data_IF_149360724158
#
_entry.id   IF_149360724158
#
_cell.length_a   1.000
_cell.length_b   1.000
_cell.length_c   1.000
_cell.angle_alpha   90.00
_cell.angle_beta   90.00
_cell.angle_gamma   90.00
#
_symmetry.space_group_name_H-M   'P 1'
#
loop_
_entity.id
_entity.type
_entity.pdbx_description
1 polymer ?
#
# COMPACT_ATOMS: atom_id res chain seq x y z
N UNK A 1 -6.12 38.44 53.38
CA UNK A 1 -4.79 37.50 53.53
C UNK A 1 -4.73 36.99 52.22
N UNK A 2 -4.51 37.84 51.38
CA UNK A 2 -2.81 38.04 50.55
C UNK A 2 -2.61 37.12 50.64
N UNK A 3 -1.86 36.53 49.51
CA UNK A 3 -0.23 37.38 49.00
C UNK A 3 -0.35 37.24 47.27
N UNK A 4 -0.12 38.28 46.94
CA UNK A 4 0.59 38.33 45.03
C UNK A 4 1.77 37.64 45.87
N UNK A 5 2.32 37.47 44.13
CA UNK A 5 3.21 36.92 43.78
C UNK A 5 4.15 37.51 42.60
N UNK A 6 4.46 38.81 42.13
CA UNK A 6 5.31 39.45 41.81
C UNK A 6 6.59 38.73 40.89
N UNK A 7 6.96 39.39 39.79
CA UNK A 7 8.46 39.21 39.40
C UNK A 7 9.16 38.03 38.41
N UNK A 8 9.85 37.93 37.59
CA UNK A 8 10.70 38.72 36.96
C UNK A 8 10.59 39.05 35.60
N UNK A 9 10.76 39.73 34.90
CA UNK A 9 10.97 40.10 33.32
C UNK A 9 12.62 40.27 33.09
N UNK A 10 13.35 39.83 32.51
CA UNK A 10 14.65 39.62 32.53
C UNK A 10 15.09 40.15 30.84
N UNK A 11 15.22 41.90 30.69
CA UNK A 11 15.79 42.06 29.69
C UNK A 11 17.23 41.43 29.14
N UNK A 12 17.86 40.82 28.07
CA UNK A 12 19.52 40.95 27.90
C UNK A 12 19.33 40.79 26.22
N UNK A 13 20.15 41.53 25.95
CA UNK A 13 21.11 41.79 24.70
C UNK A 13 20.88 41.89 23.35
N UNK A 14 21.22 42.73 22.86
CA UNK A 14 21.64 43.43 21.38
C UNK A 14 22.66 42.48 21.40
N UNK A 15 23.21 42.04 20.10
CA UNK A 15 24.77 41.40 19.50
C UNK A 15 24.91 41.38 18.07
N UNK A 16 25.33 42.08 17.66
CA UNK A 16 25.97 42.13 16.36
C UNK A 16 25.66 41.72 15.32
N UNK A 17 25.13 42.51 14.20
CA UNK A 17 25.10 42.23 13.05
C UNK A 17 26.53 42.24 12.33
N UNK A 18 27.03 41.27 12.08
CA UNK A 18 28.53 40.72 10.87
C UNK A 18 27.95 41.11 9.47
N UNK A 19 28.09 42.04 8.62
CA UNK A 19 28.02 41.88 7.31
C UNK A 19 29.43 40.74 6.89
N UNK A 20 29.42 39.71 6.66
CA UNK A 20 30.08 38.80 5.48
C UNK A 20 29.77 39.12 3.87
N UNK A 21 30.23 40.38 3.37
CA UNK A 21 30.63 40.70 1.86
C UNK A 21 31.07 39.36 1.36
N UNK A 22 30.55 38.23 1.02
CA UNK A 22 31.08 37.10 0.39
C UNK A 22 31.58 37.93 -1.28
N UNK A 23 32.36 37.84 -1.60
CA UNK A 23 33.13 38.10 -2.94
C UNK A 23 32.08 37.29 -3.90
N UNK A 24 31.40 37.36 -4.64
CA UNK A 24 30.92 36.65 -6.12
C UNK A 24 32.22 36.62 -7.50
N UNK A 25 33.19 35.75 -6.93
CA UNK A 25 34.03 35.39 -8.36
C UNK A 25 32.82 35.12 -9.08
N UNK A 26 32.56 35.85 -10.49
CA UNK A 26 31.83 34.91 -11.76
C UNK A 26 32.89 33.65 -11.96
N UNK A 27 33.36 32.43 -11.91
CA UNK A 27 33.18 31.64 -12.73
C UNK A 27 32.91 31.57 -13.73
N UNK A 28 33.60 31.67 -14.55
CA UNK A 28 33.17 31.80 -16.73
C UNK A 28 32.98 30.16 -16.47
N UNK A 29 31.63 30.04 -17.22
CA UNK A 29 31.72 28.36 -17.09
C UNK A 29 32.68 28.06 -18.46
N UNK A 30 33.00 26.94 -18.24
CA UNK A 30 34.38 26.23 -18.75
C UNK A 30 33.15 25.20 -19.49
N UNK A 31 33.39 26.37 -21.29
CA UNK A 31 32.91 25.69 -22.28
C UNK A 31 33.29 24.31 -22.89
N UNK A 32 33.20 23.32 -21.85
CA UNK A 32 33.45 21.79 -23.13
C UNK A 32 32.57 21.60 -24.51
N UNK A 33 33.65 22.05 -25.47
CA UNK A 33 33.00 22.31 -26.84
C UNK A 33 32.79 20.18 -27.06
N UNK A 34 31.51 19.78 -26.41
CA UNK A 34 31.71 18.01 -26.69
C UNK A 34 30.85 18.05 -28.13
N UNK A 35 31.17 18.30 -29.20
CA UNK A 35 30.53 17.80 -30.43
C UNK A 35 30.09 16.71 -30.63
N UNK A 36 28.77 15.93 -29.96
CA UNK A 36 28.61 14.37 -29.87
C UNK A 36 28.64 14.68 -31.35
N UNK A 37 29.11 13.35 -32.24
CA UNK A 37 28.74 12.89 -33.77
C UNK A 37 27.54 12.87 -33.79
N UNK A 38 27.00 13.55 -35.14
CA UNK A 38 25.75 13.43 -35.70
C UNK A 38 24.97 11.74 -35.94
N UNK A 39 26.23 11.21 -35.80
CA UNK A 39 25.35 9.57 -35.81
C UNK A 39 24.49 9.25 -34.49
N UNK A 40 25.43 9.70 -33.25
CA UNK A 40 24.72 9.24 -31.87
C UNK A 40 23.15 9.92 -31.76
N UNK A 41 23.24 11.45 -32.39
CA UNK A 41 22.15 12.27 -31.84
C UNK A 41 20.78 11.40 -32.03
N UNK A 42 20.44 10.98 -33.50
CA UNK A 42 19.54 9.66 -33.78
C UNK A 42 19.65 8.71 -32.71
N UNK A 43 20.34 8.00 -32.09
CA UNK A 43 20.47 6.81 -31.28
C UNK A 43 19.55 7.49 -29.86
N UNK A 44 20.02 8.38 -29.32
CA UNK A 44 19.69 9.16 -28.28
C UNK A 44 18.42 9.88 -28.12
N UNK A 45 17.97 10.25 -29.58
CA UNK A 45 16.30 10.92 -29.43
C UNK A 45 15.60 9.57 -29.41
N UNK A 46 16.07 8.46 -30.25
CA UNK A 46 15.36 7.27 -30.41
C UNK A 46 15.03 6.69 -29.04
N UNK A 47 16.05 6.40 -27.99
CA UNK A 47 15.62 6.19 -26.53
C UNK A 47 14.97 6.82 -25.84
N UNK A 48 15.07 7.73 -25.79
CA UNK A 48 14.46 8.87 -25.54
C UNK A 48 12.74 8.78 -25.74
N UNK A 49 12.76 9.22 -27.21
CA UNK A 49 11.51 8.71 -27.09
C UNK A 49 10.73 6.94 -26.93
N UNK A 50 11.61 6.42 -26.83
CA UNK A 50 10.77 4.95 -25.79
C UNK A 50 10.69 4.92 -24.70
N UNK A 51 11.05 5.77 -24.18
CA UNK A 51 11.33 5.90 -22.78
C UNK A 51 10.23 7.07 -22.17
N UNK A 52 9.30 7.80 -22.82
CA UNK A 52 8.44 8.30 -22.98
C UNK A 52 6.99 7.85 -22.79
N UNK A 53 7.17 6.47 -23.79
CA UNK A 53 5.67 5.57 -24.23
C UNK A 53 6.23 4.25 -22.76
N UNK A 54 6.99 4.08 -21.97
CA UNK A 54 6.61 3.47 -21.03
C UNK A 54 5.23 3.60 -20.39
N UNK A 55 4.54 2.56 -20.15
CA UNK A 55 3.66 2.35 -19.22
C UNK A 55 4.31 2.25 -18.19
N UNK A 56 4.99 1.72 -17.33
CA UNK A 56 5.91 1.91 -16.33
C UNK A 56 7.19 1.69 -16.05
N UNK A 57 7.85 1.89 -14.78
CA UNK A 57 9.05 2.10 -14.50
C UNK A 57 8.91 1.47 -13.50
N UNK A 58 10.71 0.83 -13.34
CA UNK A 58 10.70 -0.32 -11.60
C UNK A 58 12.13 0.21 -11.31
N UNK A 59 12.21 0.99 -10.14
CA UNK A 59 13.22 1.69 -9.26
C UNK A 59 13.20 1.14 -8.01
N UNK A 60 14.87 0.48 -7.32
CA UNK A 60 15.42 0.38 -6.32
C UNK A 60 15.03 1.77 -5.26
N UNK A 61 14.18 1.44 -4.40
CA UNK A 61 13.72 2.33 -3.38
C UNK A 61 14.43 2.33 -1.73
N UNK A 62 15.63 2.93 -1.76
CA UNK A 62 15.64 2.71 -0.31
C UNK A 62 15.44 3.77 0.82
N UNK A 63 14.78 2.99 1.91
CA UNK A 63 14.38 3.64 2.97
C UNK A 63 15.22 4.46 3.81
N UNK A 64 14.84 5.62 4.63
CA UNK A 64 15.87 5.80 5.55
C UNK A 64 16.36 5.04 6.20
N UNK A 65 16.03 4.03 6.99
CA UNK A 65 16.19 3.53 7.44
C UNK A 65 17.27 2.32 7.14
N UNK A 66 17.76 2.45 5.82
CA UNK A 66 18.39 1.61 5.09
C UNK A 66 17.80 -0.01 4.18
N UNK A 67 15.97 0.27 4.84
CA UNK A 67 15.79 -0.91 3.86
C UNK A 67 15.45 -0.44 2.58
N UNK A 68 15.89 -1.95 1.77
CA UNK A 68 15.30 -1.46 -0.06
C UNK A 68 13.73 -2.32 -0.14
N UNK A 69 13.25 -1.64 -0.91
CA UNK A 69 12.06 -1.86 -1.88
C UNK A 69 12.72 -1.64 -3.05
N UNK A 70 11.39 -2.31 -3.94
CA UNK A 70 10.51 -2.44 -5.31
C UNK A 70 9.74 -1.17 -5.26
N UNK A 71 10.02 0.11 -6.52
CA UNK A 71 9.40 1.30 -6.25
C UNK A 71 8.53 1.26 -7.61
N UNK A 72 7.12 0.90 -8.00
CA UNK A 72 6.80 0.92 -9.43
C UNK A 72 5.62 2.16 -9.66
N UNK A 73 6.39 2.42 -10.77
CA UNK A 73 5.74 3.46 -11.20
C UNK A 73 4.74 3.42 -12.32
N UNK A 74 3.38 3.75 -12.08
CA UNK A 74 2.52 3.80 -13.22
C UNK A 74 1.89 4.60 -13.86
N UNK A 75 2.40 5.47 -14.80
CA UNK A 75 2.21 6.24 -15.74
C UNK A 75 0.84 6.49 -16.09
N UNK A 76 -0.15 5.57 -16.46
CA UNK A 76 -0.95 5.58 -16.90
C UNK A 76 -1.90 3.78 -16.84
N UNK A 77 -2.89 4.46 -16.62
CA UNK A 77 -3.86 2.87 -16.03
C UNK A 77 -4.71 2.71 -17.03
N UNK A 78 -4.68 2.18 -18.36
CA UNK A 78 -5.30 0.82 -19.11
C UNK A 78 -5.28 -0.27 -18.93
N UNK A 79 -6.50 -0.46 -17.99
CA UNK A 79 -6.76 -1.93 -17.24
C UNK A 79 -6.61 -2.81 -18.09
N UNK A 80 -7.02 -2.89 -19.41
CA UNK A 80 -6.99 -4.48 -20.56
C UNK A 80 -6.11 -4.86 -20.51
N UNK A 81 -4.86 -3.52 -20.94
CA UNK A 81 -4.01 -3.78 -21.89
C UNK A 81 -2.53 -3.77 -21.22
N UNK A 82 -2.72 -3.50 -19.56
CA UNK A 82 -1.36 -3.40 -18.55
C UNK A 82 -0.75 -4.66 -18.89
N UNK A 83 0.63 -4.47 -19.00
CA UNK A 83 1.29 -5.60 -18.88
C UNK A 83 1.82 -6.03 -17.36
N UNK A 84 0.91 -6.49 -16.37
CA UNK A 84 1.00 -7.14 -15.27
C UNK A 84 1.83 -8.33 -15.03
N UNK A 85 1.46 -9.14 -16.23
CA UNK A 85 2.07 -10.74 -15.93
C UNK A 85 3.74 -10.33 -16.14
N UNK A 86 3.97 -9.23 -16.77
CA UNK A 86 5.64 -9.14 -17.42
C UNK A 86 5.87 -7.88 -15.97
N UNK A 87 5.41 -7.05 -15.37
CA UNK A 87 5.76 -6.58 -14.23
C UNK A 87 5.80 -7.87 -13.12
N UNK A 88 5.14 -8.13 -12.67
CA UNK A 88 5.46 -9.61 -11.67
C UNK A 88 6.62 -10.73 -12.25
N UNK A 89 6.51 -10.76 -13.28
CA UNK A 89 7.54 -11.86 -13.42
C UNK A 89 9.18 -10.91 -12.99
N UNK A 90 9.34 -9.70 -12.94
CA UNK A 90 10.73 -8.36 -13.33
C UNK A 90 10.50 -8.58 -11.32
N UNK A 91 9.51 -8.61 -11.18
CA UNK A 91 9.10 -8.48 -9.63
C UNK A 91 9.69 -10.04 -8.75
N UNK A 92 9.31 -11.21 -9.72
CA UNK A 92 9.28 -12.59 -9.02
C UNK A 92 8.21 -12.54 -8.32
N UNK A 93 7.36 -12.25 -8.46
CA UNK A 93 5.62 -12.45 -8.02
C UNK A 93 4.61 -13.18 -8.94
N UNK A 94 5.38 -14.23 -9.40
CA UNK A 94 4.54 -14.62 -10.79
C UNK A 94 4.03 -16.44 -10.52
N UNK A 95 4.99 -16.61 -9.39
CA UNK A 95 4.26 -17.69 -9.03
C UNK A 95 3.02 -18.88 -8.70
N UNK A 96 1.68 -17.41 -8.69
CA UNK A 96 0.64 -18.07 -7.88
C UNK A 96 0.69 -17.94 -6.20
N UNK A 97 0.48 -16.94 -6.04
CA UNK A 97 0.48 -17.19 -4.31
C UNK A 97 -0.87 -16.78 -4.22
N UNK A 98 -1.36 -17.22 -2.51
CA UNK A 98 -2.76 -16.56 -1.84
C UNK A 98 -2.81 -15.12 -1.31
N UNK A 99 -3.45 -14.18 -1.28
CA UNK A 99 -3.76 -12.95 -1.24
C UNK A 99 -4.87 -12.72 -0.05
N UNK A 100 -4.03 -12.06 0.54
CA UNK A 100 -4.86 -11.05 1.49
C UNK A 100 -5.16 -9.73 0.79
N UNK A 101 -6.12 -9.16 0.44
CA UNK A 101 -5.95 -7.63 0.44
C UNK A 101 -6.83 -6.66 1.63
N UNK A 102 -6.57 -5.66 2.06
CA UNK A 102 -6.78 -4.73 2.35
C UNK A 102 -7.71 -4.07 2.08
N UNK A 103 -8.75 -3.34 2.58
CA UNK A 103 -9.43 -2.29 2.38
C UNK A 103 -9.85 -1.21 2.85
N UNK A 104 -9.79 -0.05 2.97
CA UNK A 104 -9.75 1.42 3.32
C UNK A 104 -9.01 0.82 4.93
N UNK A 105 -8.50 0.08 4.69
CA UNK A 105 -7.02 0.26 5.99
C UNK A 105 -6.30 1.89 6.39
N UNK A 106 -6.29 2.11 6.97
CA UNK A 106 -5.15 3.61 7.51
C UNK A 106 -5.10 3.59 8.82
N UNK A 107 -3.39 4.25 9.35
CA UNK A 107 -3.60 4.29 10.69
C UNK A 107 -4.19 5.58 11.21
N UNK A 108 -4.64 5.23 12.07
CA UNK A 108 -6.19 6.29 12.72
C UNK A 108 -4.97 7.19 13.83
N UNK A 109 -4.13 7.98 13.32
CA UNK A 109 -3.62 9.01 13.69
C UNK A 109 -4.55 9.75 14.86
N UNK A 110 -5.71 10.02 14.77
CA UNK A 110 -6.60 10.93 15.77
C UNK A 110 -6.97 9.65 17.09
N UNK A 111 -6.86 8.60 16.94
CA UNK A 111 -7.13 7.19 17.88
C UNK A 111 -5.37 6.09 18.55
N UNK A 112 -4.55 7.25 18.93
CA UNK A 112 -3.31 6.51 19.14
C UNK A 112 -3.04 4.92 20.25
N UNK A 113 -4.84 4.51 20.75
CA UNK A 113 -5.25 3.89 21.37
C UNK A 113 -5.57 2.62 20.70
N UNK A 114 -5.89 2.92 19.10
CA UNK A 114 -5.98 1.62 18.13
C UNK A 114 -5.53 0.48 18.43
N UNK A 115 -6.21 -0.73 19.13
CA UNK A 115 -5.62 -1.63 19.84
C UNK A 115 -5.71 -2.95 18.44
N UNK A 116 -5.55 -2.66 17.34
CA UNK A 116 -5.61 -3.55 16.20
C UNK A 116 -3.99 -4.35 16.13
N UNK A 117 -3.05 -4.02 16.93
CA UNK A 117 -2.06 -4.83 17.16
C UNK A 117 -2.11 -6.26 17.46
N UNK A 118 -2.47 -6.90 18.22
CA UNK A 118 -2.92 -8.07 18.06
C UNK A 118 -3.87 -8.62 17.02
N UNK A 119 -4.69 -8.21 16.69
CA UNK A 119 -5.54 -8.31 15.31
C UNK A 119 -4.43 -8.70 13.84
N UNK A 120 -4.04 -7.45 13.84
CA UNK A 120 -2.17 -7.46 12.98
C UNK A 120 -1.86 -8.44 12.76
N UNK A 121 -1.47 -9.05 14.02
CA UNK A 121 -0.02 -10.23 14.81
C UNK A 121 -1.03 -11.48 14.23
N UNK A 122 -2.10 -11.91 14.26
CA UNK A 122 -3.09 -12.76 13.67
C UNK A 122 -3.02 -12.76 12.24
N UNK A 123 -3.47 -11.70 11.09
CA UNK A 123 -3.25 -11.55 9.98
C UNK A 123 -1.78 -12.50 9.68
N UNK A 124 -1.23 -11.82 10.11
CA UNK A 124 0.25 -11.88 9.39
C UNK A 124 0.63 -13.15 9.94
N UNK A 125 0.71 -14.00 11.01
CA UNK A 125 0.47 -15.54 11.51
C UNK A 125 -0.34 -16.06 9.92
N UNK A 126 -1.39 -15.77 9.66
CA UNK A 126 -1.95 -16.54 8.83
C UNK A 126 -1.51 -16.64 7.56
N UNK A 127 -1.02 -15.70 7.04
CA UNK A 127 -0.55 -15.24 5.89
C UNK A 127 0.96 -15.63 5.61
N UNK A 128 1.93 -15.87 6.67
CA UNK A 128 3.30 -16.34 6.98
C UNK A 128 2.37 -18.22 6.73
N UNK A 129 1.99 -18.55 7.53
CA UNK A 129 1.78 -20.15 7.99
C UNK A 129 0.95 -20.76 6.17
N UNK A 130 0.17 -19.51 5.38
CA UNK A 130 -0.24 -19.85 3.97
C UNK A 130 0.58 -19.66 2.43
N UNK A 131 1.72 -18.96 3.33
CA UNK A 131 2.76 -18.28 1.92
C UNK A 131 2.16 -16.94 1.21
N UNK A 132 0.41 -16.51 2.09
CA UNK A 132 -0.15 -15.49 1.43
C UNK A 132 0.58 -14.26 0.89
N UNK A 133 0.61 -13.41 0.54
CA UNK A 133 0.95 -11.77 0.26
C UNK A 133 0.00 -11.31 0.81
N UNK A 134 0.41 -9.97 1.39
CA UNK A 134 -0.57 -8.84 2.09
C UNK A 134 -0.18 -7.88 0.82
N UNK A 135 -1.91 -7.17 0.66
CA UNK A 135 -1.80 -6.02 -0.51
C UNK A 135 -2.54 -4.90 0.17
N UNK A 136 -2.04 -3.63 0.49
CA UNK A 136 -2.75 -2.64 1.38
C UNK A 136 -2.25 -1.46 0.56
N UNK A 137 -2.22 -0.47 1.13
CA UNK A 137 -2.78 1.19 0.81
C UNK A 137 -1.03 1.44 0.45
N UNK A 138 0.15 1.08 1.00
CA UNK A 138 1.62 1.42 0.63
C UNK A 138 1.65 2.47 2.14
N UNK A 139 1.04 3.05 2.70
CA UNK A 139 1.06 3.99 3.99
C UNK A 139 1.06 3.38 5.04
N UNK A 140 1.73 4.08 5.93
CA UNK A 140 1.30 3.41 7.68
C UNK A 140 0.26 3.17 7.64
N UNK A 141 -0.03 1.77 8.39
CA UNK A 141 -1.04 1.13 8.92
C UNK A 141 -1.15 0.58 10.17
N UNK A 142 0.36 0.21 10.72
CA UNK A 142 0.39 -0.69 11.90
C UNK A 142 1.06 -2.05 11.75
N UNK A 143 0.85 -2.70 10.09
CA UNK A 143 0.58 -4.36 10.58
C UNK A 143 2.06 -4.79 9.56
N UNK A 144 2.97 -3.61 9.28
CA UNK A 144 4.45 -3.31 9.04
C UNK A 144 5.58 -4.10 10.09
N UNK A 145 4.86 -3.51 11.36
CA UNK A 145 5.20 -4.31 12.43
C UNK A 145 5.82 -5.31 12.44
N UNK A 146 4.32 -6.26 12.62
CA UNK A 146 4.29 -7.64 11.94
C UNK A 146 4.53 -8.35 11.16
N UNK A 147 4.53 -7.77 9.63
CA UNK A 147 5.15 -8.68 8.48
C UNK A 147 6.51 -8.31 8.85
N UNK A 148 7.20 -7.44 9.46
CA UNK A 148 8.79 -7.03 9.95
C UNK A 148 9.08 -7.96 10.56
N UNK A 149 8.49 -8.26 12.12
CA UNK A 149 8.99 -9.38 13.43
C UNK A 149 9.53 -10.73 12.72
N UNK A 150 8.95 -11.47 11.48
CA UNK A 150 8.92 -12.38 11.21
C UNK A 150 10.36 -12.74 10.41
N UNK A 151 11.00 -11.56 9.99
CA UNK A 151 12.64 -11.75 9.62
C UNK A 151 13.77 -11.81 10.13
N UNK A 152 13.66 -12.31 11.83
CA UNK A 152 15.01 -12.26 12.81
C UNK A 152 15.66 -13.79 12.30
N UNK A 153 15.56 -14.55 11.24
CA UNK A 153 16.38 -15.52 11.13
C UNK A 153 17.22 -15.82 9.58
N UNK A 154 18.41 -15.97 9.55
CA UNK A 154 19.63 -15.73 8.85
C UNK A 154 19.18 -17.50 8.04
N UNK A 155 18.70 -17.37 7.15
CA UNK A 155 18.53 -18.08 6.18
C UNK A 155 17.51 -17.73 4.79
N UNK A 156 18.36 -17.84 3.65
CA UNK A 156 18.58 -17.51 2.56
C UNK A 156 17.49 -17.65 1.69
N UNK A 157 16.70 -18.61 2.09
CA UNK A 157 15.74 -19.47 1.90
C UNK A 157 14.45 -18.97 2.65
N UNK A 158 14.10 -18.71 3.26
CA UNK A 158 13.10 -18.59 4.34
C UNK A 158 12.09 -17.38 3.64
N UNK A 159 11.11 -17.95 3.53
CA UNK A 159 9.67 -16.57 2.48
C UNK A 159 9.36 -15.94 4.17
N UNK A 160 9.56 -14.50 3.54
CA UNK A 160 9.09 -13.70 3.95
C UNK A 160 7.56 -13.71 3.75
N UNK A 161 6.60 -12.87 4.82
CA UNK A 161 5.07 -12.14 3.92
C UNK A 161 5.75 -11.06 3.63
N UNK A 162 5.29 -11.60 2.45
CA UNK A 162 5.20 -10.10 0.97
C UNK A 162 4.47 -9.14 1.53
N UNK A 163 4.61 -8.08 1.63
CA UNK A 163 3.46 -6.64 1.99
C UNK A 163 4.03 -5.90 1.20
N UNK A 164 2.53 -5.94 -0.29
CA UNK A 164 2.89 -4.95 -1.17
C UNK A 164 1.79 -3.43 -1.28
N UNK A 165 2.42 -2.75 -1.45
CA UNK A 165 1.70 -1.31 -1.16
C UNK A 165 0.99 -0.72 -2.44
N UNK A 166 0.06 -0.18 -2.75
CA UNK A 166 -0.66 0.44 -3.91
C UNK A 166 -1.13 1.30 -3.57
N UNK A 167 -1.10 3.00 -4.07
CA UNK A 167 -1.67 4.16 -3.85
C UNK A 167 -1.29 4.95 -5.15
N UNK A 168 -2.24 6.12 -5.13
CA UNK A 168 -2.22 7.16 -5.95
C UNK A 168 -0.53 7.70 -5.61
N UNK A 169 -0.10 8.23 -6.53
CA UNK A 169 1.39 9.16 -6.38
C UNK A 169 1.40 10.46 -6.08
N UNK A 170 0.30 11.12 -6.02
CA UNK A 170 0.02 12.63 -6.12
C UNK A 170 -0.42 12.54 -4.20
N UNK A 171 -1.02 11.79 -3.87
CA UNK A 171 -1.21 11.65 -2.05
C UNK A 171 -0.54 11.15 -1.00
N UNK A 172 0.70 10.98 -1.58
CA UNK A 172 1.77 10.02 -1.24
C UNK A 172 2.61 11.04 -0.44
N UNK A 173 2.96 10.51 1.14
CA UNK A 173 4.04 11.05 1.06
C UNK A 173 5.57 10.77 1.34
N UNK A 174 6.82 10.85 0.82
CA UNK A 174 7.94 10.07 0.99
C UNK A 174 8.20 10.43 2.41
N UNK A 175 9.30 9.57 2.91
CA UNK A 175 9.57 9.30 4.30
C UNK A 175 10.77 10.34 4.21
N UNK A 176 11.07 11.22 5.14
CA UNK A 176 11.87 11.84 5.47
C UNK A 176 12.94 11.32 6.22
N UNK A 177 14.55 11.68 6.13
CA UNK A 177 15.68 11.36 6.78
C UNK A 177 15.62 11.19 8.49
N UNK A 178 15.14 11.85 9.10
CA UNK A 178 15.09 12.83 10.00
C UNK A 178 13.52 13.56 10.77
N UNK A 179 12.45 12.80 10.55
CA UNK A 179 11.19 13.18 10.98
C UNK A 179 10.88 13.38 12.33
N UNK A 180 10.43 14.45 12.31
CA UNK A 180 10.04 14.67 14.01
C UNK A 180 9.04 14.31 14.36
N UNK A 181 8.08 13.58 12.94
CA UNK A 181 6.60 13.04 13.32
C UNK A 181 6.39 12.58 11.88
N UNK A 182 5.39 11.29 11.73
CA UNK A 182 5.04 10.65 10.84
C UNK A 182 4.09 11.43 9.88
N UNK A 183 4.07 11.91 8.83
CA UNK A 183 3.79 12.56 7.69
C UNK A 183 2.02 11.80 7.64
N UNK A 184 0.96 12.61 7.60
CA UNK A 184 0.07 11.66 6.69
C UNK A 184 0.36 11.33 5.17
N UNK A 185 -0.45 9.78 5.14
CA UNK A 185 0.21 8.86 4.05
C UNK A 185 1.53 8.76 3.52
N UNK A 186 2.80 8.97 4.16
CA UNK A 186 3.85 8.39 4.32
C UNK A 186 3.68 7.08 3.61
N UNK A 187 4.56 6.97 3.00
CA UNK A 187 5.24 5.42 2.28
C UNK A 187 5.87 5.10 3.75
N UNK A 188 5.31 3.72 3.96
CA UNK A 188 5.98 2.82 5.11
C UNK A 188 6.62 1.89 4.71
N UNK A 189 7.93 1.82 5.46
CA UNK A 189 9.11 0.91 5.12
C UNK A 189 8.84 -0.59 5.66
N UNK A 190 7.32 -0.95 5.78
CA UNK A 190 7.40 -2.87 5.72
C UNK A 190 7.36 -2.78 4.81
N UNK A 191 7.08 -1.99 3.42
CA UNK A 191 6.70 -3.09 2.48
C UNK A 191 7.62 -3.15 1.89
N UNK A 192 7.90 -4.26 0.68
CA UNK A 192 8.86 -4.90 -0.42
C UNK A 192 8.60 -4.69 -1.52
N UNK A 193 7.56 -4.10 -1.78
CA UNK A 193 7.13 -3.53 -3.49
C UNK A 193 6.00 -2.39 -2.86
N UNK A 194 5.75 -1.14 -3.91
CA UNK A 194 5.20 -0.23 -3.81
C UNK A 194 4.63 0.45 -5.47
N UNK A 195 4.07 0.02 -5.63
CA UNK A 195 2.57 0.67 -6.88
C UNK A 195 2.39 2.14 -6.52
N UNK A 196 3.11 2.77 -7.44
CA UNK A 196 2.74 4.43 -6.96
C UNK A 196 2.09 4.65 -9.09
N UNK A 197 1.13 4.91 -8.84
CA UNK A 197 -0.29 5.07 -9.97
C UNK A 197 -0.44 6.73 -9.80
N UNK A 198 0.37 6.79 -11.14
CA UNK A 198 0.58 8.27 -11.34
C UNK A 198 -0.56 8.29 -12.50
N UNK A 199 -0.89 10.08 -12.62
CA UNK A 199 -1.70 10.37 -13.80
C UNK A 199 -2.11 11.96 -13.20
N UNK A 200 -3.05 13.03 -14.36
CA UNK A 200 -3.45 13.94 -13.50
C UNK A 200 -4.75 13.34 -12.51
N UNK A 201 -5.47 14.14 -11.70
CA UNK A 201 -6.42 14.27 -10.99
C UNK A 201 -6.69 12.40 -10.13
N UNK A 202 -5.85 11.77 -9.80
CA UNK A 202 -5.20 10.76 -9.56
C UNK A 202 -5.92 10.95 -7.52
N UNK A 203 -6.80 10.51 -6.93
CA UNK A 203 -7.50 10.96 -5.42
C UNK A 203 -7.38 9.51 -5.14
N UNK A 204 -7.22 9.38 -3.77
CA UNK A 204 -7.67 8.12 -2.97
C UNK A 204 -8.67 7.42 -3.58
N UNK A 205 -8.94 6.12 -3.67
CA UNK A 205 -9.49 5.21 -3.89
C UNK A 205 -9.80 4.60 -5.61
N UNK A 206 -9.45 5.74 -6.42
CA UNK A 206 -8.95 5.45 -7.80
C UNK A 206 -7.83 4.26 -8.12
N UNK A 207 -7.07 3.53 -6.74
CA UNK A 207 -6.06 2.72 -7.23
C UNK A 207 -6.66 1.64 -7.30
N UNK A 208 -8.48 1.49 -6.79
CA UNK A 208 -9.22 0.34 -6.80
C UNK A 208 -8.79 -0.91 -7.61
N UNK A 209 -9.43 -0.52 -8.71
CA UNK A 209 -9.69 -1.12 -9.99
C UNK A 209 -7.92 -1.72 -10.36
N UNK A 210 -7.27 -1.21 -10.44
CA UNK A 210 -5.70 -1.33 -10.25
C UNK A 210 -5.43 -2.36 -9.18
N UNK A 211 -5.59 -2.38 -8.11
CA UNK A 211 -5.13 -3.05 -7.08
C UNK A 211 -5.82 -4.70 -7.08
N UNK A 212 -7.28 -4.57 -7.15
CA UNK A 212 -8.11 -6.16 -7.52
C UNK A 212 -7.41 -6.64 -8.65
N UNK A 213 -6.73 -6.20 -9.98
CA UNK A 213 -6.35 -6.62 -11.07
C UNK A 213 -5.45 -7.58 -10.75
N UNK A 214 -4.17 -6.42 -9.78
CA UNK A 214 -3.19 -6.94 -9.28
C UNK A 214 -3.21 -8.09 -8.17
N UNK A 215 -3.99 -8.12 -7.32
CA UNK A 215 -4.31 -9.18 -6.37
C UNK A 215 -5.04 -10.67 -7.11
N UNK A 216 -5.52 -10.49 -8.38
CA UNK A 216 -5.77 -11.46 -9.52
C UNK A 216 -5.17 -11.70 -10.15
N UNK A 217 -3.58 -10.76 -10.69
CA UNK A 217 -2.73 -11.63 -11.65
C UNK A 217 -1.67 -12.30 -10.53
N UNK A 218 -1.25 -11.65 -9.08
CA UNK A 218 -0.41 -12.80 -8.18
C UNK A 218 -1.43 -13.78 -7.87
N UNK A 219 -2.66 -14.13 -7.16
CA UNK A 219 -3.39 -15.02 -7.52
C UNK A 219 -3.42 -16.20 -8.65
N UNK A 220 -3.20 -15.83 -9.82
CA UNK A 220 -3.77 -16.70 -11.24
C UNK A 220 -1.93 -16.72 -10.88
N UNK A 221 -0.40 -16.33 -10.90
CA UNK A 221 0.71 -16.43 -11.54
C UNK A 221 0.85 -17.31 -13.21
N UNK A 222 1.78 -17.51 -13.32
CA UNK A 222 2.33 -17.87 -14.63
C UNK A 222 1.72 -19.81 -14.59
N UNK A 223 2.13 -20.10 -13.83
CA UNK A 223 1.84 -21.94 -13.10
C UNK A 223 0.25 -22.23 -13.67
N UNK A 224 -0.50 -21.26 -13.55
CA UNK A 224 -1.84 -21.32 -13.73
C UNK A 224 -1.96 -21.65 -15.12
N UNK A 225 -1.65 -20.64 -15.66
CA UNK A 225 -1.93 -20.15 -17.18
C UNK A 225 -1.34 -21.37 -18.35
N UNK A 226 -0.23 -22.08 -17.65
CA UNK A 226 0.22 -23.15 -18.40
C UNK A 226 0.05 -24.39 -17.91
N UNK A 227 -0.62 -25.04 -16.60
CA UNK A 227 -0.63 -26.57 -16.08
C UNK A 227 -2.21 -26.30 -15.74
N UNK A 228 -2.73 -25.54 -16.18
CA UNK A 228 -4.79 -25.66 -15.87
C UNK A 228 -4.69 -26.10 -14.07
N UNK A 229 -3.64 -25.33 -13.79
CA UNK A 229 -3.67 -25.34 -11.68
C UNK A 229 -5.02 -24.12 -11.52
N UNK A 230 -5.35 -24.77 -10.60
CA UNK A 230 -6.38 -23.52 -10.03
C UNK A 230 -6.07 -22.44 -9.56
N UNK A 231 -6.29 -21.17 -9.93
CA UNK A 231 -5.85 -19.87 -9.19
C UNK A 231 -6.16 -19.78 -7.89
N UNK A 232 -5.30 -19.49 -6.83
CA UNK A 232 -5.18 -19.09 -5.77
C UNK A 232 -6.04 -18.37 -5.44
N UNK A 233 -6.41 -18.21 -4.18
CA UNK A 233 -7.71 -17.65 -3.17
C UNK A 233 -7.15 -16.15 -3.13
N UNK A 234 -8.26 -15.50 -2.90
CA UNK A 234 -8.02 -13.58 -2.60
C UNK A 234 -8.99 -13.37 -1.26
N UNK A 235 -8.87 -13.01 -0.43
CA UNK A 235 -9.36 -12.62 0.92
C UNK A 235 -9.58 -11.57 0.82
N UNK A 236 -10.32 -10.78 1.28
CA UNK A 236 -10.65 -8.76 1.64
C UNK A 236 -10.57 -9.07 2.93
N UNK A 237 -9.91 -8.02 3.66
CA UNK A 237 -10.37 -7.57 5.15
C UNK A 237 -10.96 -6.04 5.12
N UNK A 238 -12.07 -5.58 5.29
CA UNK A 238 -12.69 -4.54 5.22
C UNK A 238 -12.62 -3.62 6.74
N UNK A 239 -11.86 -2.60 6.71
CA UNK A 239 -11.71 -1.64 7.65
C UNK A 239 -12.28 -0.73 7.68
N UNK A 240 -12.26 0.00 6.62
CA UNK A 240 -13.38 1.11 6.43
C UNK A 240 -13.03 2.34 6.91
N UNK A 241 -11.87 2.64 7.29
CA UNK A 241 -11.28 3.82 8.01
C UNK A 241 -11.50 4.80 7.08
N UNK A 242 -11.85 4.95 6.04
CA UNK A 242 -12.29 6.59 5.27
C UNK A 242 -13.30 5.97 4.53
N UNK A 243 -13.70 6.89 3.57
CA UNK A 243 -15.03 6.62 2.43
C UNK A 243 -14.33 6.21 1.11
N UNK A 244 -12.96 6.34 1.05
CA UNK A 244 -12.89 5.98 -0.25
C UNK A 244 -12.18 4.92 -0.32
N UNK A 245 -12.86 4.09 0.73
CA UNK A 245 -12.34 2.57 0.40
C UNK A 245 -13.70 1.91 -0.75
N UNK A 246 -15.00 2.78 -0.68
CA UNK A 246 -16.09 2.36 -1.18
C UNK A 246 -16.30 1.53 -2.82
N UNK A 247 -15.31 2.28 -3.58
CA UNK A 247 -14.59 1.52 -4.77
C UNK A 247 -14.16 0.11 -4.90
N UNK A 248 -12.97 0.12 -3.91
CA UNK A 248 -12.56 -1.19 -3.65
C UNK A 248 -13.32 -2.24 -3.05
N UNK A 249 -14.98 -2.09 -2.15
CA UNK A 249 -15.51 -3.02 -2.17
C UNK A 249 -16.51 -3.32 -3.81
N UNK A 250 -16.60 -2.54 -3.80
CA UNK A 250 -17.55 -2.41 -5.74
C UNK A 250 -17.24 -3.67 -6.18
N UNK A 251 -15.57 -2.99 -6.40
CA UNK A 251 -14.42 -3.89 -7.22
C UNK A 251 -14.63 -5.44 -6.75
N UNK A 252 -14.47 -5.52 -5.28
CA UNK A 252 -14.64 -6.82 -4.72
C UNK A 252 -15.48 -7.69 -4.19
N UNK A 253 -17.09 -7.39 -5.17
CA UNK A 253 -18.16 -7.55 -5.10
C UNK A 253 -18.44 -7.98 -6.57
N UNK A 254 -18.13 -7.38 -7.42
CA UNK A 254 -17.94 -7.42 -8.86
C UNK A 254 -17.05 -8.62 -9.03
N UNK A 255 -15.91 -9.11 -8.55
CA UNK A 255 -15.13 -10.61 -8.49
C UNK A 255 -15.59 -11.14 -7.70
N UNK A 256 -16.70 -11.53 -6.69
CA UNK A 256 -17.29 -12.37 -6.33
C UNK A 256 -16.13 -12.99 -5.01
N UNK A 257 -15.25 -11.67 -4.49
CA UNK A 257 -14.18 -11.97 -3.81
C UNK A 257 -14.55 -11.68 -1.91
N UNK A 258 -14.46 -12.60 -1.51
CA UNK A 258 -15.07 -12.99 0.02
C UNK A 258 -14.27 -11.50 1.01
N UNK A 259 -15.14 -11.35 1.52
CA UNK A 259 -14.69 -9.57 2.56
C UNK A 259 -15.10 -9.97 4.21
N UNK A 260 -13.94 -10.27 4.76
CA UNK A 260 -13.92 -10.17 6.57
C UNK A 260 -14.25 -8.61 6.55
N UNK A 261 -15.17 -8.15 7.33
CA UNK A 261 -15.53 -7.14 7.35
C UNK A 261 -15.02 -7.23 9.35
N UNK A 262 -14.55 -6.04 9.71
CA UNK A 262 -14.05 -6.10 11.29
C UNK A 262 -14.28 -4.83 11.82
N UNK A 263 -14.09 -4.79 13.01
CA UNK A 263 -14.74 -3.81 13.85
C UNK A 263 -13.60 -2.80 13.77
N UNK A 264 -13.86 -1.48 14.30
CA UNK A 264 -12.51 -0.61 14.83
C UNK A 264 -13.09 0.76 14.10
N UNK A 265 -13.52 0.86 12.65
CA UNK A 265 -14.14 2.10 11.82
C UNK A 265 -15.45 2.01 12.49
N UNK A 266 -16.05 3.13 12.24
CA UNK A 266 -17.51 3.83 12.50
C UNK A 266 -18.72 2.98 11.30
N UNK A 267 -18.24 2.83 10.21
CA UNK A 267 -18.95 2.25 9.75
C UNK A 267 -19.06 0.55 9.37
N UNK A 268 -17.45 0.10 9.82
CA UNK A 268 -17.69 -1.48 10.44
C UNK A 268 -18.27 -1.78 11.60
N UNK A 269 -18.64 -0.89 12.15
CA UNK A 269 -19.24 -0.92 13.48
C UNK A 269 -20.89 -1.04 13.35
N UNK A 270 -21.44 -0.34 12.36
CA UNK A 270 -22.89 0.01 12.25
C UNK A 270 -23.20 -1.22 11.66
N UNK A 271 -22.28 -1.57 10.65
CA UNK A 271 -23.19 -2.87 9.86
C UNK A 271 -22.70 -4.20 10.65
N UNK A 272 -21.78 -4.44 11.75
CA UNK A 272 -21.62 -5.67 12.24
C UNK A 272 -22.53 -5.78 13.33
N UNK A 273 -23.17 -4.51 13.58
CA UNK A 273 -24.25 -4.02 15.05
C UNK A 273 -25.64 -4.18 14.45
N UNK A 274 -25.71 -4.28 13.38
CA UNK A 274 -26.88 -4.16 12.69
C UNK A 274 -27.71 -2.87 13.11
N UNK A 275 -27.38 -2.15 13.50
CA UNK A 275 -27.29 -0.44 13.67
C UNK A 275 -27.91 0.17 12.33
N UNK A 276 -28.74 1.30 12.27
CA UNK A 276 -29.12 1.67 10.94
C UNK A 276 -27.67 2.00 10.48
N UNK A 277 -27.65 2.07 9.80
CA UNK A 277 -26.46 2.60 8.46
C UNK A 277 -26.33 3.72 8.23
N UNK A 278 -25.99 4.63 8.94
CA UNK A 278 -25.97 6.55 8.56
C UNK A 278 -25.80 6.21 7.14
N UNK A 279 -24.67 5.97 6.34
CA UNK A 279 -24.06 6.07 4.66
C UNK A 279 -25.16 5.19 3.85
N UNK A 280 -25.96 6.13 3.59
CA UNK A 280 -26.90 5.66 1.97
C UNK A 280 -25.96 4.73 1.36
N UNK A 281 -24.81 4.97 0.47
CA UNK A 281 -24.07 4.37 0.23
C UNK A 281 -22.95 3.45 0.18
N UNK A 282 -22.89 3.55 1.02
CA UNK A 282 -22.17 2.21 1.94
C UNK A 282 -23.40 1.07 2.22
N UNK A 283 -24.45 1.34 3.30
CA UNK A 283 -25.47 0.77 2.87
C UNK A 283 -26.07 0.01 1.79
N UNK A 284 -26.11 0.28 0.92
CA UNK A 284 -26.44 0.15 -0.58
C UNK A 284 -25.54 -0.89 -0.92
N UNK A 285 -23.93 -0.21 -0.87
CA UNK A 285 -22.75 -1.36 -1.42
C UNK A 285 -22.96 -2.77 -0.42
N UNK A 286 -23.19 -2.47 0.52
CA UNK A 286 -23.16 -4.01 2.06
C UNK A 286 -24.18 -4.66 2.10
N UNK A 287 -25.47 -3.96 1.65
CA UNK A 287 -26.92 -4.62 1.26
C UNK A 287 -27.02 -5.31 -0.44
N UNK A 288 -25.75 -5.16 -1.24
CA UNK A 288 -25.96 -5.93 -2.26
C UNK A 288 -25.92 -7.86 -1.87
N UNK A 289 -26.83 -8.22 -2.85
CA UNK A 289 -26.84 -9.41 -3.00
C UNK A 289 -25.26 -10.37 -3.48
N UNK A 290 -24.61 -10.05 -4.48
CA UNK A 290 -23.43 -10.84 -4.87
C UNK A 290 -22.58 -10.66 -3.98
N UNK A 291 -22.90 -9.60 -3.17
CA UNK A 291 -21.54 -9.84 -2.01
C UNK A 291 -21.38 -11.07 -0.54
N UNK A 292 -19.92 -11.13 -0.34
CA UNK A 292 -20.02 -12.51 0.23
C UNK A 292 -19.18 -11.55 1.30
N UNK A 293 -20.13 -11.50 2.30
CA UNK A 293 -19.27 -10.81 3.61
C UNK A 293 -19.38 -11.93 4.56
N UNK A 294 -18.37 -11.53 5.79
CA UNK A 294 -18.20 -12.27 7.13
C UNK A 294 -17.88 -11.25 7.73
N UNK A 295 -19.15 -11.08 8.50
CA UNK A 295 -18.72 -10.14 9.97
C UNK A 295 -17.60 -10.68 10.91
N UNK A 296 -16.91 -10.14 11.20
CA UNK A 296 -16.30 -10.30 12.88
C UNK A 296 -16.51 -9.49 14.11
N UNK A 297 -17.35 -9.90 15.03
CA UNK A 297 -17.73 -9.15 16.40
C UNK A 297 -16.40 -9.19 17.17
N UNK A 298 -16.00 -9.83 16.91
CA UNK A 298 -14.46 -10.07 18.19
C UNK A 298 -13.01 -10.04 17.41
N UNK A 299 -12.05 -9.02 17.84
CA UNK A 299 -10.98 -8.56 17.37
C UNK A 299 -9.81 -9.46 17.72
N UNK A 300 -10.10 -10.41 18.32
CA UNK A 300 -9.52 -11.61 18.28
C UNK A 300 -8.50 -12.13 17.25
N UNK A 301 -7.07 -12.27 17.61
CA UNK A 301 -5.98 -12.42 16.35
C UNK A 301 -6.23 -13.90 16.49
N UNK A 302 -6.69 -15.06 17.14
CA UNK A 302 -6.76 -16.49 16.71
C UNK A 302 -7.70 -16.68 15.66
N UNK A 303 -9.21 -15.76 16.55
CA UNK A 303 -10.31 -15.65 15.41
C UNK A 303 -10.12 -15.23 14.15
N UNK A 304 -9.12 -14.00 13.80
CA UNK A 304 -8.84 -13.71 12.61
C UNK A 304 -8.03 -14.68 11.75
N UNK A 305 -7.18 -15.31 12.59
CA UNK A 305 -5.81 -16.11 11.84
C UNK A 305 -6.87 -17.65 11.35
N UNK A 306 -7.36 -17.80 12.07
CA UNK A 306 -8.38 -18.92 11.69
C UNK A 306 -9.26 -18.33 10.36
N UNK A 307 -10.03 -17.67 10.49
CA UNK A 307 -10.27 -17.28 9.24
C UNK A 307 -10.28 -17.09 7.99
N UNK A 308 -8.65 -16.10 8.43
CA UNK A 308 -8.01 -15.78 7.08
C UNK A 308 -7.90 -17.15 6.36
N UNK A 309 -7.06 -17.88 7.07
CA UNK A 309 -6.51 -19.10 6.42
C UNK A 309 -7.29 -19.87 6.50
N UNK A 310 -8.56 -20.51 6.59
CA UNK A 310 -10.13 -21.10 6.60
C UNK A 310 -10.43 -20.69 4.92
N UNK A 311 -10.50 -19.20 4.51
CA UNK A 311 -11.01 -18.53 3.41
C UNK A 311 -9.39 -18.50 2.29
N UNK A 312 -7.97 -19.12 2.82
CA UNK A 312 -7.37 -18.87 1.84
C UNK A 312 -6.97 -20.54 1.47
N UNK A 313 -7.58 -21.43 2.42
CA UNK A 313 -7.46 -22.69 1.99
C UNK A 313 -8.65 -23.62 1.34
N UNK A 314 -9.57 -23.34 2.16
CA UNK A 314 -10.81 -24.37 2.08
C UNK A 314 -12.14 -23.77 1.12
N UNK A 315 -11.65 -22.40 0.71
CA UNK A 315 -13.35 -22.08 0.19
C UNK A 315 -14.16 -22.86 -1.19
N UNK A 316 -15.08 -23.45 -0.88
CA UNK A 316 -15.80 -25.09 -1.80
C UNK A 316 -15.70 -24.24 -3.16
N UNK A 317 -14.94 -24.62 -4.56
CA UNK A 317 -15.55 -24.00 -4.97
C UNK A 317 -16.41 -24.34 -5.57
N UNK A 318 -17.56 -23.48 -6.31
CA UNK A 318 -19.09 -24.31 -6.85
C UNK A 318 -18.40 -25.47 -7.86
N UNK A 319 -19.01 -26.78 -7.63
CA UNK A 319 -18.76 -28.03 -8.62
C UNK A 319 -18.93 -26.98 -10.21
N UNK A 320 -18.23 -27.00 -10.89
CA UNK A 320 -18.41 -26.17 -12.54
C UNK A 320 -20.01 -27.44 -12.66
N UNK A 321 -21.19 -26.57 -12.92
CA UNK A 321 -22.11 -27.17 -13.51
C UNK A 321 -21.75 -27.65 -14.85
N UNK A 322 -21.70 -29.28 -14.93
CA UNK A 322 -21.18 -29.91 -16.47
C UNK A 322 -22.32 -29.90 -17.56
#
# INVERSE_FOLDING_TARGET
MSEQGEEQQGDEQLGDEQQEEQQQQEQQPFQIDTQIPPEDANVFMTQQKLEQNQVWKCFDFLFPAGKLAKLIKVNYMQPKTFPMTEILTKLKLDDGLPVVNFIGCRHNFDNPNSTRGKFYAGIARACHNTDAVIIDNGITTGIEKFSLRRNCTVSILFKYTQLIGVAPESVVSYPKLNPTKIEKNELSNGHTHIFLIGGEHVDLGTEALFKINLCKAIATGKISKTQGRPRCKIVNILFADSNDCFDEIREAIINKLPIIVVRGSHLCNQFIDQEKILDAEFEDIMTDKDGFFFPLKKLDSEVIAQMVHYLLTYTPSKPKQQ
#
